data_IF_435782818242
#
_entry.id   IF_435782818242
#
_cell.length_a   1.000
_cell.length_b   1.000
_cell.length_c   1.000
_cell.angle_alpha   90.00
_cell.angle_beta   90.00
_cell.angle_gamma   90.00
#
_symmetry.space_group_name_H-M   'P 1'
#
loop_
_entity.id
_entity.type
_entity.pdbx_description
1 polymer ?
#
# COMPACT_ATOMS: atom_id res chain seq x y z
N UNK A 1 24.07 30.46 -23.60
CA UNK A 1 23.02 29.90 -22.78
C UNK A 1 22.56 28.87 -24.03
N UNK A 2 22.50 28.26 -24.15
CA UNK A 2 21.63 27.11 -24.29
C UNK A 2 22.21 25.25 -24.64
N UNK A 3 21.62 24.72 -23.46
CA UNK A 3 22.26 23.65 -22.97
C UNK A 3 21.13 22.87 -22.35
N UNK A 4 20.14 22.63 -22.76
CA UNK A 4 18.84 22.03 -21.90
C UNK A 4 17.96 21.36 -23.11
N UNK A 5 17.98 21.36 -24.13
CA UNK A 5 16.65 20.54 -24.83
C UNK A 5 17.16 18.97 -25.15
N UNK A 6 18.27 19.27 -25.57
CA UNK A 6 19.03 17.51 -25.81
C UNK A 6 19.25 16.69 -24.87
N UNK A 7 19.44 17.21 -23.28
CA UNK A 7 19.33 16.61 -21.88
C UNK A 7 17.56 16.01 -21.71
N UNK A 8 16.77 16.85 -22.15
CA UNK A 8 15.70 16.46 -21.88
C UNK A 8 15.00 15.44 -23.03
N UNK A 9 15.33 15.05 -24.34
CA UNK A 9 15.61 14.56 -24.83
C UNK A 9 15.70 13.18 -24.67
N UNK A 10 18.36 13.28 -23.85
CA UNK A 10 18.20 11.88 -23.60
C UNK A 10 17.85 11.60 -22.17
N UNK A 11 17.39 12.71 -21.45
CA UNK A 11 16.61 12.06 -20.02
C UNK A 11 14.94 11.14 -20.27
N UNK A 12 14.14 11.33 -21.34
CA UNK A 12 13.17 11.15 -22.05
C UNK A 12 13.03 9.59 -22.93
N UNK A 13 14.42 9.53 -23.53
CA UNK A 13 14.74 8.25 -24.30
C UNK A 13 15.36 7.50 -22.75
N UNK A 14 15.68 7.93 -22.24
CA UNK A 14 16.09 7.00 -21.02
C UNK A 14 15.45 6.43 -19.64
N UNK A 15 14.75 7.17 -19.93
CA UNK A 15 13.13 6.97 -19.13
C UNK A 15 12.59 5.87 -20.00
N UNK A 16 11.99 6.38 -21.19
CA UNK A 16 11.33 5.11 -22.28
C UNK A 16 12.13 4.13 -22.46
N UNK A 17 13.48 3.88 -22.56
CA UNK A 17 14.05 3.17 -22.63
C UNK A 17 14.48 1.64 -21.37
N UNK A 18 14.46 2.33 -20.25
CA UNK A 18 14.08 1.67 -18.86
C UNK A 18 12.76 1.19 -18.71
N UNK A 19 11.61 1.92 -19.34
CA UNK A 19 10.29 1.57 -19.26
C UNK A 19 10.05 0.38 -20.53
N UNK A 20 10.91 0.54 -21.74
CA UNK A 20 10.71 -0.49 -23.02
C UNK A 20 11.74 -1.43 -22.68
N UNK A 21 12.17 -1.97 -21.36
CA UNK A 21 13.70 -2.94 -21.52
C UNK A 21 13.43 -3.78 -20.25
N UNK A 22 12.61 -3.18 -19.11
CA UNK A 22 12.18 -4.10 -18.32
C UNK A 22 11.64 -2.90 -16.84
N UNK A 23 11.11 -3.52 -15.79
CA UNK A 23 10.48 -4.90 -15.64
C UNK A 23 8.76 -4.79 -15.69
N UNK A 24 8.38 -5.63 -15.73
CA UNK A 24 6.92 -6.10 -14.85
C UNK A 24 6.67 -5.66 -13.83
N UNK A 25 6.20 -5.07 -13.36
CA UNK A 25 6.09 -4.70 -11.93
C UNK A 25 5.69 -5.74 -11.25
N UNK A 26 6.87 -6.32 -10.33
CA UNK A 26 6.21 -6.95 -9.16
C UNK A 26 5.37 -6.78 -7.95
N UNK A 27 4.63 -6.84 -7.50
CA UNK A 27 3.53 -6.64 -6.22
C UNK A 27 4.24 -7.12 -5.14
N UNK A 28 4.25 -6.82 -4.17
CA UNK A 28 5.58 -6.62 -2.81
C UNK A 28 4.69 -5.98 -1.68
N UNK A 29 5.13 -7.31 -0.49
CA UNK A 29 5.05 -6.87 0.78
C UNK A 29 6.17 -6.27 1.43
N UNK A 30 6.49 -5.34 1.97
CA UNK A 30 7.94 -5.02 3.00
C UNK A 30 7.33 -3.80 3.86
N UNK A 31 8.64 -5.05 4.99
CA UNK A 31 8.36 -3.82 6.45
C UNK A 31 9.85 -3.31 6.29
N UNK A 32 8.94 -1.71 6.57
CA UNK A 32 10.51 -1.25 6.96
C UNK A 32 10.83 -0.36 8.09
N UNK A 33 11.38 -1.37 9.03
CA UNK A 33 12.26 -1.32 10.48
C UNK A 33 12.58 -0.24 10.94
N UNK A 34 12.79 1.00 10.11
CA UNK A 34 13.05 2.34 10.59
C UNK A 34 12.23 3.29 11.18
N UNK A 35 11.05 2.98 9.92
CA UNK A 35 10.19 3.51 9.85
C UNK A 35 8.80 2.82 11.40
N UNK A 36 8.67 1.37 11.18
CA UNK A 36 7.57 0.77 11.56
C UNK A 36 6.86 0.43 10.64
N UNK A 37 6.82 0.55 9.35
CA UNK A 37 6.14 0.58 8.42
C UNK A 37 5.82 -0.57 7.74
N UNK A 38 4.87 -0.76 6.91
CA UNK A 38 4.78 -1.76 6.56
C UNK A 38 3.88 -0.76 4.89
N UNK A 39 4.75 -1.60 3.94
CA UNK A 39 3.91 -0.86 2.13
C UNK A 39 4.05 -2.39 1.38
N UNK A 40 2.38 -2.12 0.62
CA UNK A 40 1.69 -3.50 0.28
C UNK A 40 1.74 -2.29 -1.23
N UNK A 41 1.81 -2.64 -2.30
CA UNK A 41 2.00 -2.61 -3.84
C UNK A 41 1.33 -3.32 -4.96
N UNK A 42 0.61 -3.24 -5.49
CA UNK A 42 -0.04 -4.39 -6.44
C UNK A 42 0.14 -3.76 -7.98
N UNK A 43 0.57 -2.30 -8.34
CA UNK A 43 1.06 -1.99 -9.48
C UNK A 43 1.84 -0.77 -9.24
N UNK A 44 2.66 -0.94 -10.71
CA UNK A 44 3.08 0.52 -11.07
C UNK A 44 2.45 1.78 -11.16
N UNK A 45 2.15 2.39 -10.77
CA UNK A 45 1.48 3.62 -11.22
C UNK A 45 1.86 5.28 -10.45
N UNK A 46 1.45 6.15 -11.15
CA UNK A 46 1.52 7.49 -10.07
C UNK A 46 0.27 7.42 -9.01
N UNK A 47 0.70 7.58 -7.96
CA UNK A 47 -0.12 7.32 -6.61
C UNK A 47 -0.30 8.14 -5.82
N UNK A 48 -1.76 8.37 -5.28
CA UNK A 48 -1.92 9.54 -3.98
C UNK A 48 -2.24 8.55 -2.94
N UNK A 49 -1.57 8.86 -1.70
CA UNK A 49 -1.74 8.26 -0.59
C UNK A 49 -3.22 9.04 0.22
N UNK A 50 -3.93 8.54 0.51
CA UNK A 50 -5.10 9.20 1.42
C UNK A 50 -5.02 8.26 3.15
N UNK A 51 -4.94 8.92 3.98
CA UNK A 51 -4.45 8.67 5.49
C UNK A 51 -5.82 8.48 5.98
N UNK A 52 -6.17 7.10 6.16
CA UNK A 52 -7.05 7.30 7.42
C UNK A 52 -7.14 7.53 8.86
N UNK A 53 -7.31 8.40 8.85
CA UNK A 53 -7.44 9.47 10.37
C UNK A 53 -8.22 8.61 11.20
N UNK A 54 -7.05 8.20 12.53
CA UNK A 54 -7.97 7.57 13.67
C UNK A 54 -6.73 5.71 13.40
N UNK A 55 -6.45 5.41 12.65
CA UNK A 55 -6.14 4.12 12.26
C UNK A 55 -4.69 3.41 11.59
N UNK A 56 -4.27 4.78 11.83
CA UNK A 56 -2.38 4.46 11.10
C UNK A 56 -2.54 3.42 9.60
N UNK A 57 -3.45 3.33 9.13
CA UNK A 57 -3.68 2.88 7.73
C UNK A 57 -3.80 4.23 6.90
N UNK A 58 -3.03 4.03 5.57
CA UNK A 58 -2.92 4.81 4.28
C UNK A 58 -3.09 3.98 3.10
N UNK A 59 -4.42 4.51 2.14
CA UNK A 59 -4.68 3.63 1.01
C UNK A 59 -4.01 4.62 -0.18
N UNK A 60 -3.61 3.64 -0.78
CA UNK A 60 -2.43 4.05 -1.96
C UNK A 60 -3.76 3.52 -3.21
N UNK A 61 -3.89 5.07 -3.76
CA UNK A 61 -5.00 5.16 -5.05
C UNK A 61 -4.26 5.38 -6.25
N UNK A 62 -4.78 4.93 -7.51
CA UNK A 62 -4.20 5.27 -8.72
C UNK A 62 -4.84 7.28 -8.81
N UNK A 63 -3.61 7.78 -9.38
CA UNK A 63 -3.91 9.29 -9.62
C UNK A 63 -4.84 9.50 -10.77
N UNK A 64 -4.63 8.29 -11.67
CA UNK A 64 -5.35 8.32 -13.05
C UNK A 64 -7.18 7.96 -12.64
N UNK A 65 -8.25 9.18 -13.04
CA UNK A 65 -9.88 8.90 -12.21
C UNK A 65 -10.49 8.05 -13.28
N UNK A 66 -10.02 6.94 -14.49
CA UNK A 66 -10.77 6.31 -15.32
C UNK A 66 -11.15 5.44 -14.84
N UNK A 67 -10.76 4.49 -14.01
CA UNK A 67 -11.27 2.99 -13.33
C UNK A 67 -11.44 3.09 -12.04
N UNK A 68 -12.80 2.13 -12.15
CA UNK A 68 -13.59 1.88 -11.37
C UNK A 68 -13.11 1.07 -9.96
N UNK A 69 -12.01 0.38 -9.96
CA UNK A 69 -11.10 0.18 -8.38
C UNK A 69 -9.76 1.25 -8.70
N UNK A 70 -9.52 1.98 -7.67
CA UNK A 70 -8.76 3.11 -7.87
C UNK A 70 -7.87 2.80 -6.19
N UNK A 71 -7.61 1.54 -5.95
CA UNK A 71 -7.25 1.44 -4.88
C UNK A 71 -6.19 0.14 -5.11
N UNK A 72 -5.24 0.45 -5.36
CA UNK A 72 -3.35 -0.35 -5.33
C UNK A 72 -3.06 -1.16 -4.55
N UNK A 73 -3.17 -0.61 -3.24
CA UNK A 73 -2.31 -1.01 -2.23
C UNK A 73 -2.25 -0.08 -0.72
N UNK A 74 -1.64 -0.56 0.06
CA UNK A 74 -1.98 0.27 0.99
C UNK A 74 -0.71 0.41 2.15
N UNK A 75 -0.66 1.13 2.78
CA UNK A 75 0.64 1.77 4.11
C UNK A 75 0.26 1.32 5.57
N UNK A 76 0.69 0.31 5.92
CA UNK A 76 0.34 0.46 7.90
C UNK A 76 1.47 1.22 8.79
N UNK A 77 0.75 2.24 9.32
CA UNK A 77 2.19 2.53 10.32
C UNK A 77 2.20 2.06 11.34
N UNK A 78 3.13 2.62 12.36
CA UNK A 78 3.05 1.67 13.90
C UNK A 78 3.15 0.57 13.46
N UNK A 79 3.52 -0.70 12.50
CA UNK A 79 3.24 -1.80 12.26
C UNK A 79 3.36 -2.93 13.51
N UNK A 80 4.46 -2.57 14.23
CA UNK A 80 4.56 -3.29 15.67
C UNK A 80 3.63 -3.30 16.47
N UNK A 81 3.60 -1.88 16.82
CA UNK A 81 2.59 -1.60 17.99
C UNK A 81 0.87 -2.31 17.61
N UNK A 82 0.46 -2.02 16.01
CA UNK A 82 -0.56 -2.89 15.16
C UNK A 82 -0.55 -3.96 16.14
N UNK A 83 0.44 -5.08 15.37
CA UNK A 83 0.80 -6.41 15.65
C UNK A 83 0.37 -6.72 16.94
N UNK A 84 0.97 -5.70 18.24
CA UNK A 84 0.94 -6.67 19.60
C UNK A 84 -0.38 -5.82 19.87
N UNK A 85 -1.29 -5.16 19.41
CA UNK A 85 -2.89 -5.03 19.66
C UNK A 85 -3.91 -6.03 19.04
N UNK A 86 -3.37 -6.81 18.17
CA UNK A 86 -4.21 -7.61 16.84
C UNK A 86 -3.64 -9.03 17.46
N UNK A 87 -3.09 -9.41 18.75
CA UNK A 87 -2.76 -10.66 18.86
C UNK A 87 -1.49 -11.21 18.53
N UNK A 88 -0.99 -10.80 16.83
CA UNK A 88 0.47 -11.27 16.80
C UNK A 88 1.38 -11.54 17.58
N UNK A 89 2.35 -12.30 17.47
CA UNK A 89 3.86 -12.35 18.57
C UNK A 89 4.12 -11.44 17.80
N UNK A 90 4.93 -10.24 18.57
CA UNK A 90 5.93 -9.32 18.08
C UNK A 90 7.63 -9.84 17.81
N UNK A 91 7.44 -11.37 18.06
CA UNK A 91 8.35 -11.98 17.12
C UNK A 91 8.44 -12.63 16.19
N UNK A 92 6.86 -12.64 14.96
CA UNK A 92 6.83 -13.07 13.64
C UNK A 92 5.75 -12.95 13.10
N UNK A 93 6.12 -12.57 12.06
CA UNK A 93 5.04 -12.37 10.90
C UNK A 93 3.80 -11.92 10.88
N UNK A 94 3.62 -10.61 10.28
CA UNK A 94 2.18 -9.94 10.70
C UNK A 94 1.62 -10.48 9.28
N UNK A 95 -0.18 -11.34 9.55
CA UNK A 95 -0.90 -11.92 8.62
C UNK A 95 -1.60 -10.45 7.85
N UNK A 96 -1.42 -9.98 6.75
CA UNK A 96 -1.83 -8.51 6.10
C UNK A 96 -3.35 -9.09 6.22
N UNK A 97 -4.17 -9.89 6.06
CA UNK A 97 -5.21 -9.99 6.14
C UNK A 97 -6.21 -9.84 7.09
N UNK A 98 -5.73 -10.43 8.35
CA UNK A 98 -5.78 -9.98 9.87
C UNK A 98 -5.89 -8.79 10.24
N UNK A 99 -4.40 -8.05 9.69
CA UNK A 99 -4.54 -6.73 9.77
C UNK A 99 -5.79 -5.85 9.14
N UNK A 100 -5.87 -5.71 8.16
CA UNK A 100 -7.00 -5.52 6.93
C UNK A 100 -8.47 -5.61 7.48
N UNK A 101 -8.76 -6.38 8.37
CA UNK A 101 -9.84 -7.29 8.96
C UNK A 101 -10.00 -6.63 10.20
N UNK A 102 -8.84 -6.31 11.12
CA UNK A 102 -9.09 -5.53 12.62
C UNK A 102 -9.41 -3.97 11.63
N UNK A 103 -8.76 -3.63 11.01
CA UNK A 103 -9.14 -1.94 10.84
C UNK A 103 -10.68 -1.78 10.20
N UNK A 104 -11.20 -3.04 9.21
CA UNK A 104 -12.61 -2.82 9.04
C UNK A 104 -13.47 -2.86 10.37
N UNK A 105 -13.19 -3.84 11.32
CA UNK A 105 -13.96 -3.45 12.72
C UNK A 105 -13.88 -2.73 13.51
N UNK A 106 -12.99 -1.55 13.53
CA UNK A 106 -12.34 -0.18 14.52
C UNK A 106 -13.36 0.40 13.73
N UNK A 107 -13.39 0.63 11.96
CA UNK A 107 -13.97 1.30 11.40
C UNK A 107 -15.35 1.30 11.71
N UNK A 108 -15.98 0.24 11.55
CA UNK A 108 -17.53 0.09 12.11
C UNK A 108 -17.73 0.82 13.30
N UNK A 109 -16.77 0.54 14.53
CA UNK A 109 -17.08 0.73 15.60
C UNK A 109 -16.59 2.47 15.93
N UNK A 110 -16.14 2.69 15.26
CA UNK A 110 -16.21 4.59 15.10
C UNK A 110 -17.69 4.93 14.76
N UNK A 111 -18.09 5.62 15.86
CA UNK A 111 -19.48 6.34 15.68
C UNK A 111 -19.09 7.77 14.55
N UNK A 112 -19.30 7.97 13.26
CA UNK A 112 -18.94 9.37 12.37
C UNK A 112 -18.15 8.99 11.44
N UNK A 113 -17.66 8.04 11.18
CA UNK A 113 -16.75 7.55 10.20
C UNK A 113 -17.76 7.71 9.04
N UNK A 114 -16.59 8.67 8.08
CA UNK A 114 -17.01 9.13 6.66
C UNK A 114 -17.82 7.92 5.67
N UNK A 115 -19.13 8.30 5.62
CA UNK A 115 -19.90 7.62 4.76
C UNK A 115 -19.91 7.84 2.88
N UNK A 116 -19.11 8.62 2.55
CA UNK A 116 -18.37 8.83 1.33
C UNK A 116 -18.01 8.05 0.70
N UNK A 117 -17.10 7.41 1.36
CA UNK A 117 -16.61 6.22 0.45
C UNK A 117 -16.72 5.00 1.01
N UNK A 118 -16.68 3.73 0.06
CA UNK A 118 -16.95 2.14 0.71
C UNK A 118 -15.46 1.63 1.42
N UNK A 119 -15.39 1.73 2.28
CA UNK A 119 -14.53 1.67 2.83
C UNK A 119 -14.12 -0.38 3.16
N UNK A 120 -15.12 -1.11 3.29
CA UNK A 120 -15.75 -2.32 3.34
C UNK A 120 -15.41 -2.96 2.07
N UNK A 121 -15.94 -2.11 0.96
CA UNK A 121 -15.57 -2.59 -0.58
C UNK A 121 -14.17 -2.78 -0.82
N UNK A 122 -13.74 -1.25 -0.38
CA UNK A 122 -12.13 -1.28 -0.60
C UNK A 122 -11.21 -2.04 -0.17
N UNK A 123 -11.13 -2.45 1.49
CA UNK A 123 -10.71 -3.42 2.12
C UNK A 123 -10.63 -5.06 1.86
N UNK A 124 -12.15 -5.28 1.63
CA UNK A 124 -12.00 -6.26 0.80
C UNK A 124 -11.65 -6.73 -0.74
N UNK A 125 -11.39 -5.97 -1.30
CA UNK A 125 -10.59 -5.77 -2.82
C UNK A 125 -9.39 -6.14 -2.59
N UNK A 126 -8.93 -5.52 -1.51
CA UNK A 126 -7.53 -5.67 -1.10
C UNK A 126 -7.21 -6.85 -0.48
N UNK A 127 -8.01 -7.09 0.38
CA UNK A 127 -7.81 -8.67 0.89
C UNK A 127 -7.56 -10.35 -0.44
N UNK A 128 -8.65 -9.81 -1.49
CA UNK A 128 -8.89 -10.62 -2.20
C UNK A 128 -7.62 -10.36 -3.02
N UNK A 129 -7.08 -9.34 -3.59
CA UNK A 129 -6.02 -9.40 -4.16
C UNK A 129 -4.40 -9.76 -3.03
N UNK A 130 -4.37 -9.77 -1.87
CA UNK A 130 -3.13 -10.12 -1.22
C UNK A 130 -3.38 -11.67 -1.43
N UNK A 131 -4.12 -12.71 -1.29
CA UNK A 131 -4.41 -13.80 -1.55
C UNK A 131 -4.02 -14.41 -3.00
N UNK A 132 -4.65 -13.48 -4.15
CA UNK A 132 -4.24 -13.66 -5.35
C UNK A 132 -3.10 -13.93 -5.65
N UNK A 133 -2.17 -12.67 -4.82
CA UNK A 133 -0.65 -12.34 -5.18
C UNK A 133 0.21 -13.16 -4.39
N UNK A 134 -0.54 -14.10 -2.94
CA UNK A 134 0.36 -14.46 -2.67
C UNK A 134 1.01 -13.96 -1.17
N UNK A 135 0.84 -12.92 -1.69
CA UNK A 135 1.15 -11.46 -0.32
C UNK A 135 0.54 -11.40 1.23
N UNK A 136 0.50 -12.67 1.71
CA UNK A 136 -0.80 -12.57 3.42
C UNK A 136 0.33 -12.25 4.45
N UNK A 137 1.35 -11.97 4.18
CA UNK A 137 2.37 -12.35 5.34
C UNK A 137 3.90 -10.96 5.23
N UNK A 138 4.07 -10.46 6.03
CA UNK A 138 4.95 -9.51 5.76
C UNK A 138 5.96 -10.14 7.16
N UNK A 139 7.34 -9.99 7.51
CA UNK A 139 8.16 -10.36 8.22
C UNK A 139 8.85 -8.89 8.98
N UNK A 140 8.29 -8.66 10.53
CA UNK A 140 8.90 -7.62 11.13
C UNK A 140 9.86 -8.00 11.37
N UNK A 141 10.72 -9.11 11.50
CA UNK A 141 11.66 -9.05 12.41
C UNK A 141 11.96 -9.36 13.42
N UNK A 142 13.17 -10.42 14.05
CA UNK A 142 13.16 -10.53 16.15
C UNK A 142 13.90 -9.42 16.22
N UNK A 143 13.51 -8.93 17.33
CA UNK A 143 14.27 -7.64 18.29
C UNK A 143 15.13 -8.22 18.61
#
# INVERSE_FOLDING_TARGET
MSDQPERAEELTRLVRDYFRGGSEFRPYAIYNQNLDWIQVLFEDCSVTEIPITGIKLVLVFKNHPILTSTVVGFNIEGAKRFAEGSGASVGGSLDLRIALQSFIDFLTNQKGFVRSFDWREAIRGLKSRLEELGLTHVDLGSR
#
